data_IF_240114115853
#
_entry.id   IF_240114115853
#
_cell.length_a   1.000
_cell.length_b   1.000
_cell.length_c   1.000
_cell.angle_alpha   90.00
_cell.angle_beta   90.00
_cell.angle_gamma   90.00
#
_symmetry.space_group_name_H-M   'P 1'
#
loop_
_entity.id
_entity.type
_entity.pdbx_description
1 polymer ?
#
# COMPACT_ATOMS: atom_id res chain seq x y z
N UNK A 1 -1.74 -3.17 11.65
CA UNK A 1 -2.00 -4.13 12.78
C UNK A 1 -3.56 -4.08 13.37
N UNK A 2 -4.66 -4.41 13.37
CA UNK A 2 -5.44 -4.26 14.60
C UNK A 2 -4.53 -4.65 15.99
N UNK A 3 -5.44 -4.27 17.38
CA UNK A 3 -3.99 -4.73 18.31
C UNK A 3 -4.60 -5.73 18.74
N UNK A 4 -5.65 -6.19 18.35
CA UNK A 4 -6.10 -7.44 19.20
C UNK A 4 -6.77 -8.33 18.03
N UNK A 5 -5.84 -8.75 16.54
CA UNK A 5 -6.40 -9.28 15.50
C UNK A 5 -7.40 -10.61 15.11
N UNK A 6 -7.28 -11.44 16.62
CA UNK A 6 -7.79 -12.72 16.34
C UNK A 6 -8.86 -12.81 17.83
N UNK A 7 -9.75 -11.40 18.56
CA UNK A 7 -10.49 -11.50 19.61
C UNK A 7 -11.85 -10.80 18.65
N UNK A 8 -13.16 -11.43 18.50
CA UNK A 8 -14.21 -11.34 18.63
C UNK A 8 -14.83 -9.60 19.16
N UNK A 9 -15.52 -8.80 18.67
CA UNK A 9 -15.62 -7.92 20.04
C UNK A 9 -15.95 -8.52 21.02
N UNK A 10 -17.15 -9.43 21.58
CA UNK A 10 -17.11 -10.22 23.00
C UNK A 10 -16.39 -10.46 23.83
N UNK A 11 -15.03 -11.40 22.88
CA UNK A 11 -13.87 -11.69 23.53
C UNK A 11 -13.00 -10.68 24.36
N UNK A 12 -12.85 -9.65 23.06
CA UNK A 12 -12.32 -8.36 23.66
C UNK A 12 -13.35 -7.62 24.72
N UNK A 13 -14.37 -7.09 24.82
CA UNK A 13 -15.00 -6.88 26.01
C UNK A 13 -14.71 -7.81 27.67
N UNK A 14 -14.84 -9.01 27.41
CA UNK A 14 -14.71 -9.89 28.22
C UNK A 14 -12.92 -9.98 29.14
N UNK A 15 -12.35 -9.80 28.02
CA UNK A 15 -10.98 -9.32 28.29
C UNK A 15 -10.59 -8.01 29.12
N UNK A 16 -11.07 -6.91 28.59
CA UNK A 16 -11.03 -5.29 28.89
C UNK A 16 -11.57 -5.32 30.22
N UNK A 17 -12.87 -6.38 30.49
CA UNK A 17 -13.41 -6.22 31.46
C UNK A 17 -12.53 -7.02 33.17
N UNK A 18 -11.05 -7.54 32.66
CA UNK A 18 -10.90 -8.28 33.47
C UNK A 18 -9.96 -7.87 33.97
N UNK A 19 -9.27 -6.57 33.69
CA UNK A 19 -8.16 -5.24 33.32
C UNK A 19 -8.50 -4.13 34.99
N UNK A 20 -7.31 -3.90 35.27
CA UNK A 20 -7.48 -2.94 36.09
C UNK A 20 -7.91 -1.82 34.97
N UNK A 21 -8.46 -0.25 35.68
CA UNK A 21 -8.52 0.82 35.63
C UNK A 21 -7.35 1.57 34.99
N UNK A 22 -6.16 1.76 35.46
CA UNK A 22 -5.15 2.07 34.82
C UNK A 22 -4.26 1.32 33.74
N UNK A 23 -4.55 0.06 33.89
CA UNK A 23 -4.07 -0.84 32.17
C UNK A 23 -4.69 -1.10 31.34
N UNK A 24 -6.38 -0.41 31.36
CA UNK A 24 -7.02 0.12 30.64
C UNK A 24 -6.70 1.48 29.73
N UNK A 25 -6.23 2.67 30.66
CA UNK A 25 -5.84 3.76 30.34
C UNK A 25 -4.55 3.63 30.02
N UNK A 26 -3.83 3.03 29.97
CA UNK A 26 -2.53 2.49 29.37
C UNK A 26 -2.48 2.32 27.83
N UNK A 27 -3.21 0.98 28.04
CA UNK A 27 -3.92 0.91 26.48
C UNK A 27 -4.54 1.57 25.97
N UNK A 28 -5.38 2.72 26.25
CA UNK A 28 -6.61 3.59 25.59
C UNK A 28 -4.90 4.74 24.82
N UNK A 29 -4.28 5.21 26.04
CA UNK A 29 -3.22 6.38 25.14
C UNK A 29 -2.41 5.75 24.55
N UNK A 30 -2.21 3.87 24.69
CA UNK A 30 -0.85 3.48 23.15
C UNK A 30 -1.82 3.50 22.10
N UNK A 31 -3.26 3.80 21.98
CA UNK A 31 -3.82 3.75 20.56
C UNK A 31 -3.66 5.08 19.90
N UNK A 32 -2.75 6.06 20.11
CA UNK A 32 -2.67 7.42 19.82
C UNK A 32 -1.16 7.09 18.75
N UNK A 33 -0.48 6.65 19.28
CA UNK A 33 0.60 6.25 18.07
C UNK A 33 0.13 5.52 16.91
N UNK A 34 -0.53 4.14 17.35
CA UNK A 34 -0.83 3.39 16.60
C UNK A 34 -1.67 4.05 15.39
N UNK A 35 -2.60 4.65 15.24
CA UNK A 35 -3.59 5.66 14.46
C UNK A 35 -2.55 6.48 13.71
N UNK A 36 -1.50 7.36 14.10
CA UNK A 36 -0.41 8.16 13.70
C UNK A 36 0.22 7.20 12.49
N UNK A 37 0.23 6.24 12.94
CA UNK A 37 1.39 4.79 11.90
C UNK A 37 0.57 4.25 10.79
N UNK A 38 -0.39 3.61 10.97
CA UNK A 38 -1.75 3.91 10.16
C UNK A 38 -1.71 4.38 9.13
N UNK A 39 -2.25 6.06 9.52
CA UNK A 39 -2.06 7.36 8.70
C UNK A 39 -0.75 7.67 7.77
N UNK A 40 0.01 7.57 8.57
CA UNK A 40 1.26 7.61 7.86
C UNK A 40 1.46 7.09 6.65
N UNK A 41 1.21 5.04 7.28
CA UNK A 41 1.40 4.51 5.90
C UNK A 41 0.56 4.48 4.99
N UNK A 42 -0.97 4.65 5.13
CA UNK A 42 -1.93 5.39 4.23
C UNK A 42 -1.50 6.32 3.26
N UNK A 43 -0.89 7.37 3.89
CA UNK A 43 -0.40 8.79 2.80
C UNK A 43 0.96 8.23 2.23
N UNK A 44 2.11 7.46 2.71
CA UNK A 44 2.87 6.83 2.09
C UNK A 44 2.37 6.22 0.98
N UNK A 45 1.41 4.88 0.88
CA UNK A 45 0.93 4.11 -0.38
C UNK A 45 0.01 5.32 -1.12
N UNK A 46 -0.82 6.13 -0.51
CA UNK A 46 -1.21 6.93 -1.67
C UNK A 46 -0.74 7.63 -2.39
N UNK A 47 0.52 8.21 -1.67
CA UNK A 47 1.95 8.80 -2.81
C UNK A 47 2.52 8.22 -3.73
N UNK A 48 2.58 6.80 -2.96
CA UNK A 48 3.48 5.91 -4.02
C UNK A 48 2.83 5.10 -4.98
N UNK A 49 0.88 5.25 -5.10
CA UNK A 49 -0.13 5.22 -5.74
C UNK A 49 -0.28 5.91 -6.97
N UNK A 50 -0.02 7.63 -6.72
CA UNK A 50 0.25 8.27 -7.73
C UNK A 50 0.98 8.72 -8.42
N UNK A 51 1.98 8.49 -7.93
CA UNK A 51 3.12 8.30 -8.84
C UNK A 51 3.51 7.28 -9.48
N UNK A 52 2.49 5.87 -9.20
CA UNK A 52 2.42 4.73 -9.85
C UNK A 52 1.53 5.04 -11.48
N UNK A 53 0.74 5.69 -10.92
CA UNK A 53 -0.48 6.28 -12.11
C UNK A 53 0.22 7.06 -12.86
N UNK A 54 0.93 8.04 -12.69
CA UNK A 54 1.66 9.30 -13.30
C UNK A 54 2.96 8.84 -14.42
N UNK A 55 3.73 7.18 -13.54
CA UNK A 55 4.56 6.30 -14.45
C UNK A 55 3.48 5.61 -15.47
N UNK A 56 2.58 5.10 -14.92
CA UNK A 56 2.17 4.26 -16.13
C UNK A 56 1.31 5.29 -17.28
N UNK A 57 1.06 6.42 -17.08
CA UNK A 57 0.16 7.06 -18.13
C UNK A 57 1.65 7.55 -19.09
N UNK A 58 2.60 7.84 -18.91
CA UNK A 58 3.73 8.39 -20.01
C UNK A 58 4.74 6.95 -20.24
N UNK A 59 4.11 5.78 -19.52
CA UNK A 59 4.22 4.58 -20.56
C UNK A 59 3.42 4.31 -21.32
N UNK A 60 2.47 4.61 -21.27
CA UNK A 60 1.13 4.35 -22.22
C UNK A 60 1.27 5.13 -23.40
N UNK A 61 1.16 7.10 -22.97
CA UNK A 61 1.95 7.85 -24.35
C UNK A 61 3.11 7.22 -24.75
N UNK A 62 4.34 6.77 -24.43
CA UNK A 62 5.71 6.69 -24.72
C UNK A 62 5.23 5.12 -25.99
N UNK A 63 4.16 4.02 -25.46
CA UNK A 63 3.54 3.15 -26.34
C UNK A 63 2.89 3.10 -27.62
N UNK A 64 2.19 4.85 -27.12
CA UNK A 64 1.56 5.21 -28.46
C UNK A 64 2.47 5.68 -29.51
N UNK A 65 2.99 6.41 -29.06
CA UNK A 65 4.08 7.18 -29.80
C UNK A 65 4.89 6.13 -30.76
N UNK A 66 5.15 5.18 -29.95
CA UNK A 66 6.19 3.70 -30.94
C UNK A 66 5.37 3.27 -31.42
N UNK A 67 4.39 2.69 -31.11
CA UNK A 67 2.68 2.02 -32.28
C UNK A 67 2.76 3.19 -33.64
N UNK A 68 2.68 4.72 -33.44
CA UNK A 68 2.74 5.69 -34.36
C UNK A 68 4.13 5.92 -35.41
N UNK A 69 4.95 5.55 -34.50
CA UNK A 69 6.40 5.34 -35.61
C UNK A 69 6.38 3.84 -36.65
N UNK A 70 5.52 2.84 -36.56
CA UNK A 70 5.86 1.91 -36.96
C UNK A 70 5.59 2.16 -38.83
N UNK A 71 5.65 2.92 -39.09
CA UNK A 71 5.57 2.94 -40.80
C UNK A 71 6.86 3.17 -41.06
N UNK A 72 7.81 4.62 -40.15
CA UNK A 72 8.71 4.86 -40.17
C UNK A 72 9.82 3.96 -40.32
N UNK A 73 9.39 2.73 -39.37
CA UNK A 73 9.93 1.45 -39.13
C UNK A 73 9.89 0.34 -40.17
N UNK A 74 8.73 0.13 -41.10
CA UNK A 74 8.45 -0.75 -42.14
C UNK A 74 9.65 0.15 -43.40
N UNK A 75 9.63 1.20 -43.54
CA UNK A 75 10.55 2.00 -44.54
C UNK A 75 12.07 1.44 -44.34
N UNK A 76 12.28 1.56 -43.36
CA UNK A 76 13.85 1.54 -42.62
C UNK A 76 14.08 0.20 -43.03
N UNK A 77 13.21 -1.07 -42.19
CA UNK A 77 13.69 -2.16 -42.77
C UNK A 77 13.70 -2.85 -43.96
N UNK A 78 12.96 -2.18 -44.73
CA UNK A 78 13.00 -2.24 -46.13
C UNK A 78 14.25 -1.84 -46.82
N UNK A 79 14.47 -0.48 -46.20
CA UNK A 79 16.09 -0.29 -46.48
C UNK A 79 17.18 -1.04 -46.56
N UNK A 80 17.04 -1.96 -45.14
CA UNK A 80 18.12 -2.67 -44.38
C UNK A 80 18.20 -3.82 -44.96
N UNK A 81 17.15 -4.38 -45.44
CA UNK A 81 17.08 -5.75 -46.12
C UNK A 81 17.52 -5.56 -47.82
N UNK A 82 17.27 -4.42 -48.05
CA UNK A 82 17.83 -4.02 -49.57
C UNK A 82 19.45 -4.21 -49.58
N UNK A 83 20.06 -3.33 -48.55
CA UNK A 83 21.09 -3.48 -48.00
C UNK A 83 21.90 -4.72 -47.77
N UNK A 84 21.51 -5.75 -46.99
CA UNK A 84 21.40 -6.85 -46.35
C UNK A 84 22.06 -7.60 -47.75
N UNK A 85 20.66 -7.63 -48.86
CA UNK A 85 20.83 -8.95 -50.07
C UNK A 85 22.00 -7.79 -51.16
N UNK A 86 21.72 -7.05 -51.19
CA UNK A 86 23.35 -6.62 -51.79
C UNK A 86 24.63 -6.90 -51.12
N UNK A 87 25.12 -6.74 -49.48
CA UNK A 87 26.23 -7.77 -49.26
C UNK A 87 26.17 -8.90 -49.73
N UNK A 88 25.10 -9.69 -49.27
CA UNK A 88 24.63 -11.05 -49.54
C UNK A 88 25.20 -11.66 -51.09
N UNK A 89 24.77 -10.92 -51.87
CA UNK A 89 25.28 -10.94 -53.64
C UNK A 89 26.44 -10.61 -53.78
N UNK A 90 27.28 -10.21 -53.12
CA UNK A 90 29.04 -10.43 -52.98
C UNK A 90 29.65 -11.73 -53.06
N UNK A 91 30.63 -11.63 -54.02
CA UNK A 91 31.09 -13.26 -54.01
C UNK A 91 31.96 -13.25 -53.18
N UNK A 92 32.79 -12.44 -52.57
CA UNK A 92 33.71 -12.75 -51.72
C UNK A 92 32.68 -12.77 -50.20
N UNK A 93 33.73 -14.30 -49.48
CA UNK A 93 33.25 -14.57 -48.45
C UNK A 93 33.91 -13.25 -47.58
N UNK A 94 35.05 -13.05 -47.36
CA UNK A 94 35.05 -11.47 -47.06
C UNK A 94 34.62 -10.30 -46.83
N UNK A 95 34.25 -9.80 -47.55
CA UNK A 95 33.30 -8.62 -47.89
C UNK A 95 31.95 -9.29 -47.35
N UNK A 96 31.46 -10.18 -47.64
CA UNK A 96 30.17 -10.65 -47.07
C UNK A 96 30.23 -10.39 -45.51
N UNK A 97 31.40 -11.10 -44.64
CA UNK A 97 31.20 -11.19 -43.63
C UNK A 97 31.53 -9.32 -42.98
N UNK A 98 32.33 -8.96 -43.58
CA UNK A 98 32.45 -7.50 -42.63
C UNK A 98 31.09 -6.65 -42.98
N UNK A 99 30.51 -6.50 -44.65
CA UNK A 99 29.23 -5.92 -44.68
C UNK A 99 28.15 -6.41 -44.05
N UNK A 100 27.93 -7.99 -43.69
CA UNK A 100 26.91 -7.99 -42.51
C UNK A 100 27.41 -7.81 -40.98
N UNK A 101 28.56 -7.39 -40.70
CA UNK A 101 28.50 -6.62 -39.68
C UNK A 101 28.15 -5.44 -39.44
N UNK A 102 28.83 -4.74 -40.75
CA UNK A 102 28.63 -3.61 -40.49
C UNK A 102 27.07 -2.83 -41.13
N UNK A 103 25.91 -3.68 -41.73
CA UNK A 103 24.72 -3.65 -41.97
C UNK A 103 23.64 -3.57 -40.21
N UNK A 104 24.43 -4.01 -39.50
CA UNK A 104 23.88 -4.24 -37.60
C UNK A 104 22.55 -4.68 -37.75
N UNK A 105 22.08 -4.30 -36.24
CA UNK A 105 20.69 -5.12 -36.28
C UNK A 105 19.62 -4.67 -37.09
N UNK A 106 18.55 -5.64 -37.48
CA UNK A 106 16.79 -5.22 -38.32
C UNK A 106 16.48 -3.95 -37.04
N UNK A 107 16.15 -3.16 -38.08
CA UNK A 107 15.10 -2.24 -37.00
C UNK A 107 13.62 -2.27 -36.67
N UNK A 108 12.82 -3.33 -37.61
CA UNK A 108 11.88 -4.49 -36.82
C UNK A 108 12.14 -4.83 -35.59
N UNK A 109 13.65 -5.54 -35.48
CA UNK A 109 14.19 -6.47 -34.29
C UNK A 109 13.90 -5.49 -33.22
N UNK A 110 14.84 -4.18 -32.98
CA UNK A 110 14.59 -3.00 -32.10
C UNK A 110 13.47 -2.56 -31.77
N UNK A 111 12.36 -2.50 -32.79
CA UNK A 111 11.20 -1.98 -32.73
C UNK A 111 10.24 -2.78 -31.60
N UNK A 112 10.69 -4.42 -32.06
CA UNK A 112 9.60 -5.38 -31.29
C UNK A 112 10.46 -5.46 -29.95
N UNK A 113 11.44 -5.17 -30.11
CA UNK A 113 12.18 -5.58 -28.30
C UNK A 113 11.64 -4.37 -27.79
N UNK A 114 11.39 -3.17 -28.19
CA UNK A 114 11.25 -1.67 -27.29
C UNK A 114 9.47 -1.95 -27.53
N UNK A 115 8.91 -2.68 -27.92
CA UNK A 115 7.60 -2.52 -27.91
C UNK A 115 7.15 -3.65 -26.74
N UNK A 116 7.94 -5.15 -26.70
CA UNK A 116 7.68 -6.06 -25.38
C UNK A 116 8.19 -5.47 -24.25
N UNK A 117 9.31 -4.37 -23.99
CA UNK A 117 9.65 -4.06 -22.80
C UNK A 117 8.95 -2.86 -22.22
N UNK A 118 8.01 -1.88 -23.51
CA UNK A 118 7.31 -1.19 -23.01
C UNK A 118 5.82 -1.77 -22.39
N UNK A 119 5.33 -2.76 -22.71
CA UNK A 119 4.87 -4.10 -22.80
C UNK A 119 5.06 -4.46 -21.05
N UNK A 120 5.89 -4.77 -20.98
CA UNK A 120 6.63 -5.32 -19.65
C UNK A 120 6.40 -4.46 -18.71
N UNK A 121 7.08 -3.38 -18.87
CA UNK A 121 6.81 -1.95 -17.53
C UNK A 121 5.38 -1.89 -17.33
N UNK A 122 4.60 -1.84 -18.48
CA UNK A 122 3.22 -1.23 -18.59
C UNK A 122 2.56 -2.39 -17.27
N UNK A 123 2.70 -3.85 -17.64
CA UNK A 123 2.14 -4.28 -16.95
C UNK A 123 2.75 -4.90 -15.31
N UNK A 124 3.72 -4.92 -14.88
CA UNK A 124 4.64 -4.36 -13.90
C UNK A 124 3.96 -3.08 -12.84
N UNK A 125 3.58 -2.07 -13.78
CA UNK A 125 3.33 -0.77 -13.27
C UNK A 125 1.99 -1.02 -12.96
N UNK A 126 1.55 -1.48 -13.22
CA UNK A 126 -0.33 -1.72 -13.28
C UNK A 126 -0.86 -2.90 -12.01
N UNK A 127 -0.01 -4.28 -12.04
CA UNK A 127 0.18 -5.05 -10.92
C UNK A 127 0.81 -4.35 -9.55
N UNK A 128 1.63 -3.19 -9.54
CA UNK A 128 2.17 -2.24 -8.41
C UNK A 128 0.66 -1.41 -7.87
N UNK A 129 0.04 -1.13 -8.90
CA UNK A 129 -1.20 -0.08 -8.88
C UNK A 129 -2.31 -1.39 -8.02
N UNK A 130 -2.40 -2.49 -8.97
CA UNK A 130 -3.47 -3.37 -7.84
C UNK A 130 -3.02 -3.52 -6.56
N UNK A 131 -1.45 -3.88 -6.34
CA UNK A 131 -0.80 -4.02 -5.10
C UNK A 131 -0.71 -3.26 -3.96
N UNK A 132 -0.82 -1.44 -3.92
CA UNK A 132 -0.84 -0.48 -3.67
C UNK A 132 -2.47 -0.28 -3.35
N UNK A 133 -3.49 -0.87 -3.68
CA UNK A 133 -4.57 -0.42 -3.70
C UNK A 133 -5.01 -1.38 -2.94
N UNK A 134 -4.90 -2.80 -2.57
CA UNK A 134 -4.86 -3.59 -2.09
C UNK A 134 -4.32 -3.52 -0.44
N UNK A 135 -2.84 -2.82 -0.81
CA UNK A 135 -2.63 -2.17 0.37
C UNK A 135 -3.10 -1.35 1.40
N UNK A 136 -4.19 -0.40 0.58
CA UNK A 136 -4.70 0.59 0.85
C UNK A 136 -5.92 0.33 1.65
N UNK A 137 -6.73 -0.40 0.97
CA UNK A 137 -8.05 -1.46 1.88
C UNK A 137 -7.64 -2.18 2.43
N UNK A 138 -6.40 -2.50 2.96
CA UNK A 138 -5.78 -3.55 4.27
C UNK A 138 -5.42 -2.50 5.14
N UNK A 139 -5.25 -1.41 5.12
CA UNK A 139 -5.23 -0.39 6.26
C UNK A 139 -6.11 0.46 6.28
N UNK A 140 -6.81 0.87 5.57
CA UNK A 140 -7.92 1.29 5.99
C UNK A 140 -9.36 0.48 6.84
N UNK A 141 -9.13 -0.95 6.30
CA UNK A 141 -10.01 -1.98 7.24
C UNK A 141 -9.19 -1.86 8.86
N UNK A 142 -7.89 -2.26 8.85
CA UNK A 142 -7.06 -2.16 10.39
C UNK A 142 -7.95 -0.95 11.01
N UNK A 143 -7.87 0.08 10.63
CA UNK A 143 -8.09 1.47 10.91
C UNK A 143 -9.64 1.26 11.38
N UNK A 144 -10.23 1.04 10.73
CA UNK A 144 -11.71 0.62 11.04
C UNK A 144 -11.71 -0.22 12.04
N UNK A 145 -11.29 -1.31 12.80
CA UNK A 145 -11.12 -2.27 13.15
C UNK A 145 -10.87 -2.00 14.62
N UNK A 146 -9.43 -1.11 14.39
CA UNK A 146 -8.94 -0.53 15.72
C UNK A 146 -9.77 0.59 16.13
N UNK A 147 -10.67 1.45 15.66
CA UNK A 147 -11.73 2.28 16.10
C UNK A 147 -13.05 1.70 16.61
N UNK A 148 -13.44 0.39 16.42
CA UNK A 148 -14.08 -0.75 16.81
C UNK A 148 -13.72 -0.93 18.18
N UNK A 149 -12.48 -1.57 18.33
CA UNK A 149 -11.97 -2.15 19.87
C UNK A 149 -11.83 -1.05 20.51
N UNK A 150 -11.21 0.37 20.27
CA UNK A 150 -10.91 1.87 21.20
C UNK A 150 -12.19 1.78 21.86
N UNK A 151 -13.36 1.61 20.92
CA UNK A 151 -14.74 2.34 20.92
C UNK A 151 -15.06 1.02 22.42
N UNK A 152 -15.28 -0.17 22.22
CA UNK A 152 -15.71 -0.96 23.28
C UNK A 152 -14.47 -0.96 24.83
N UNK A 153 -12.86 -0.32 24.49
CA UNK A 153 -12.38 -0.14 25.67
C UNK A 153 -12.84 0.89 26.45
N UNK A 154 -13.39 2.17 25.45
CA UNK A 154 -13.66 3.41 26.01
C UNK A 154 -14.84 3.05 26.55
N UNK A 155 -16.11 2.15 26.58
CA UNK A 155 -17.16 1.64 27.00
C UNK A 155 -16.75 1.21 28.62
N UNK A 156 -15.96 -0.20 28.33
CA UNK A 156 -15.73 -0.73 29.77
C UNK A 156 -14.82 0.29 30.61
N UNK A 157 -14.03 1.07 30.57
CA UNK A 157 -13.28 1.96 31.10
C UNK A 157 -14.22 3.28 31.74
N UNK A 158 -15.72 3.58 30.86
CA UNK A 158 -16.81 4.15 31.59
C UNK A 158 -17.70 3.29 32.85
N UNK A 159 -17.81 2.18 31.85
CA UNK A 159 -18.48 1.07 33.47
C UNK A 159 -17.79 1.13 34.54
N UNK A 160 -16.35 0.58 34.43
CA UNK A 160 -15.50 0.59 35.59
C UNK A 160 -15.41 1.71 36.52
N UNK A 161 -15.42 2.88 36.16
CA UNK A 161 -15.64 4.31 36.35
C UNK A 161 -16.84 4.88 37.02
N UNK A 162 -17.60 3.93 36.74
CA UNK A 162 -19.02 4.73 37.74
C UNK A 162 -19.22 4.00 38.51
N UNK A 163 -18.75 2.67 38.45
CA UNK A 163 -18.94 1.11 39.39
C UNK A 163 -17.95 1.92 40.96
N UNK A 164 -16.56 2.37 40.52
CA UNK A 164 -15.89 2.78 41.39
C UNK A 164 -16.56 4.26 42.08
N UNK A 165 -17.18 5.18 41.45
CA UNK A 165 -17.74 6.41 42.36
C UNK A 165 -19.02 5.64 42.76
N UNK A 166 -19.63 4.93 42.48
CA UNK A 166 -20.98 4.43 42.85
C UNK A 166 -20.46 3.81 44.55
N UNK A 167 -19.14 3.37 44.53
CA UNK A 167 -18.55 3.03 45.70
C UNK A 167 -18.56 3.50 46.59
N UNK A 168 -17.74 4.72 46.26
CA UNK A 168 -17.39 5.43 47.14
C UNK A 168 -18.48 7.06 47.76
N UNK A 169 -19.93 6.82 46.72
CA UNK A 169 -21.00 7.48 47.11
C UNK A 169 -21.28 6.04 48.74
N UNK A 170 -21.46 5.16 48.44
CA UNK A 170 -22.01 4.41 49.24
C UNK A 170 -21.54 4.09 50.93
N UNK A 171 -20.34 4.64 51.06
CA UNK A 171 -19.57 4.70 52.60
C UNK A 171 -20.71 5.72 53.32
N UNK A 172 -21.02 4.66 54.09
CA UNK A 172 -22.26 5.25 55.38
C UNK A 172 -21.22 6.34 56.10
N UNK A 173 -21.95 7.21 56.26
CA UNK A 173 -21.68 8.72 57.10
C UNK A 173 -21.99 8.24 58.82
N UNK A 174 -21.34 7.08 59.07
CA UNK A 174 -21.65 6.47 60.60
C UNK A 174 -20.80 7.19 61.47
N UNK A 175 -19.84 7.74 61.55
CA UNK A 175 -18.61 8.31 62.70
C UNK A 175 -19.14 9.26 62.56
N UNK A 176 -20.27 10.53 62.92
CA UNK A 176 -20.56 11.59 62.88
C UNK A 176 -21.36 11.99 64.44
N UNK A 177 -21.74 10.69 64.97
CA UNK A 177 -22.92 11.08 66.27
C UNK A 177 -22.35 10.90 67.28
N UNK A 178 -21.36 10.73 67.47
CA UNK A 178 -21.01 10.35 69.13
C UNK A 178 -20.58 11.19 69.69
N UNK A 179 -20.40 12.93 69.45
CA UNK A 179 -19.78 13.48 70.02
C UNK A 179 -20.62 14.97 70.38
N UNK A 180 -21.97 14.88 70.78
CA UNK A 180 -23.45 15.68 71.02
C UNK A 180 -23.70 15.26 72.15
N UNK A 181 -22.83 13.91 73.33
CA UNK A 181 -23.75 13.76 74.91
C UNK A 181 -22.37 13.45 75.43
N UNK A 182 -21.86 14.50 75.85
CA UNK A 182 -20.62 14.71 77.02
C UNK A 182 -20.45 16.62 76.93
N UNK A 183 -21.65 16.86 77.61
CA UNK A 183 -21.43 18.20 79.22
C UNK A 183 -22.54 19.36 78.94
#
# INVERSE_FOLDING_TARGET
>A
MSKFPNKTAFELRQYFRQLTLEQLLDINHSYGPHFEQLEERIDRCNKDLANAQERLDGLKNRKQVHQNNYGTVETLEAAYRAQLNSVLADYSRTNRFLGRQAAGASPMEQYDYQKLHLDTEISNTSEKIDHLNQLVTGLEQKKTDAISELRILNRVITEKRAVILNQVTAEPSEYRSQLTNRM
#
